data_IF_982855158354
#
_entry.id   IF_982855158354
#
_cell.length_a   1.000
_cell.length_b   1.000
_cell.length_c   1.000
_cell.angle_alpha   90.00
_cell.angle_beta   90.00
_cell.angle_gamma   90.00
#
_symmetry.space_group_name_H-M   'P 1'
#
loop_
_entity.id
_entity.type
_entity.pdbx_description
1 polymer ?
#
# COMPACT_ATOMS: atom_id res chain seq x y z
N UNK A 1 -15.27 19.79 24.86
CA UNK A 1 -14.38 20.25 24.03
C UNK A 1 -13.13 19.70 23.81
N UNK A 2 -12.33 19.23 24.99
CA UNK A 2 -11.20 18.44 25.28
C UNK A 2 -10.94 17.37 24.28
N UNK A 3 -11.84 15.95 24.07
CA UNK A 3 -11.97 14.71 23.74
C UNK A 3 -12.02 14.99 21.91
N UNK A 4 -12.37 16.59 21.76
CA UNK A 4 -12.35 16.83 20.23
C UNK A 4 -10.45 16.92 19.75
N UNK A 5 -10.09 17.64 20.82
CA UNK A 5 -8.66 17.95 19.97
C UNK A 5 -7.65 16.99 20.54
N UNK A 6 -7.91 15.64 21.33
CA UNK A 6 -7.38 14.77 21.72
C UNK A 6 -6.71 13.62 20.31
N UNK A 7 -8.38 13.71 19.86
CA UNK A 7 -8.86 12.94 18.48
C UNK A 7 -8.23 13.43 17.76
N UNK A 8 -8.30 14.95 17.31
CA UNK A 8 -7.58 15.87 16.33
C UNK A 8 -6.12 15.74 15.92
N UNK A 9 -5.26 15.76 17.43
CA UNK A 9 -4.12 15.10 16.94
C UNK A 9 -3.32 14.51 16.90
N UNK A 10 -4.34 13.03 17.36
CA UNK A 10 -3.74 11.51 17.11
C UNK A 10 -4.28 11.71 15.96
N UNK A 11 -5.19 12.05 14.79
CA UNK A 11 -5.97 11.68 13.24
C UNK A 11 -4.53 12.52 12.62
N UNK A 12 -4.06 13.77 12.92
CA UNK A 12 -3.17 14.77 12.12
C UNK A 12 -1.84 14.04 12.46
N UNK A 13 -1.53 13.64 13.53
CA UNK A 13 -0.50 12.91 13.64
C UNK A 13 -0.04 11.89 12.47
N UNK A 14 -1.50 11.08 12.62
CA UNK A 14 -1.44 9.89 11.58
C UNK A 14 -1.43 10.20 10.17
N UNK A 15 -1.89 11.30 9.69
CA UNK A 15 -1.92 12.01 8.51
C UNK A 15 -0.65 12.50 8.00
N UNK A 16 0.13 13.20 8.49
CA UNK A 16 2.00 13.14 8.73
C UNK A 16 2.42 11.85 8.55
N UNK A 17 2.11 10.72 9.59
CA UNK A 17 3.32 9.46 9.53
C UNK A 17 2.49 8.75 7.94
N UNK A 18 1.40 9.09 7.63
CA UNK A 18 0.76 8.31 6.15
C UNK A 18 1.48 8.89 5.09
N UNK A 19 1.42 10.40 5.36
CA UNK A 19 2.09 11.02 4.26
C UNK A 19 3.77 10.80 4.05
N UNK A 20 4.24 10.76 5.34
CA UNK A 20 6.05 9.97 5.58
C UNK A 20 5.99 8.65 4.92
N UNK A 21 5.21 8.13 5.34
CA UNK A 21 5.38 6.55 4.85
C UNK A 21 4.90 6.02 3.12
N UNK A 22 4.03 6.65 2.57
CA UNK A 22 4.02 6.77 1.12
C UNK A 22 4.94 7.39 0.65
N UNK A 23 5.89 8.56 0.84
CA UNK A 23 6.84 8.71 -0.26
C UNK A 23 8.48 8.13 0.16
N UNK A 24 8.11 6.52 1.48
CA UNK A 24 9.36 5.94 1.33
C UNK A 24 8.56 4.63 0.71
N UNK A 25 7.46 4.70 -0.15
CA UNK A 25 6.78 3.62 -0.85
C UNK A 25 7.20 3.51 -2.18
N UNK A 26 7.35 2.32 -3.19
CA UNK A 26 7.65 2.27 -3.96
C UNK A 26 6.32 2.80 -5.44
N UNK A 27 6.51 3.68 -6.39
CA UNK A 27 5.47 4.45 -7.01
C UNK A 27 4.20 3.31 -7.26
N UNK A 28 4.66 1.81 -7.63
CA UNK A 28 3.45 1.28 -8.25
C UNK A 28 2.98 0.66 -6.70
N UNK A 29 3.21 0.83 -5.68
CA UNK A 29 2.68 0.72 -4.38
C UNK A 29 1.43 2.17 -4.06
N UNK A 30 1.92 3.62 -3.95
CA UNK A 30 1.65 4.39 -3.98
C UNK A 30 0.66 5.06 -5.10
N UNK A 31 0.32 4.70 -5.99
CA UNK A 31 -0.73 4.91 -6.88
C UNK A 31 -2.18 4.32 -6.58
N UNK A 32 -1.84 2.97 -5.84
CA UNK A 32 -2.55 1.75 -5.31
C UNK A 32 -3.43 2.34 -4.40
N UNK A 33 -2.12 2.50 -3.00
CA UNK A 33 -2.53 3.17 -2.12
C UNK A 33 -2.63 5.14 -1.62
N UNK A 34 -2.44 5.62 -2.20
CA UNK A 34 -2.81 7.11 -2.44
C UNK A 34 -4.38 7.28 -2.80
N UNK A 35 -5.20 6.20 -3.75
CA UNK A 35 -6.55 6.12 -4.21
C UNK A 35 -7.53 6.04 -2.34
N UNK A 36 -6.92 5.55 -1.34
CA UNK A 36 -8.20 5.32 -0.33
C UNK A 36 -7.54 6.19 0.61
N UNK A 37 -8.75 6.53 0.89
CA UNK A 37 -8.79 7.03 2.83
C UNK A 37 -8.90 6.13 3.46
N UNK A 38 -7.71 6.57 4.29
CA UNK A 38 -7.43 5.13 5.34
C UNK A 38 -7.80 5.98 7.40
N UNK A 39 -8.30 5.52 7.82
CA UNK A 39 -8.87 5.98 8.85
C UNK A 39 -7.37 5.79 10.09
N UNK A 40 -6.78 4.62 9.67
CA UNK A 40 -5.64 4.48 10.45
C UNK A 40 -4.31 4.07 9.53
N UNK A 41 -2.98 4.32 10.01
CA UNK A 41 -1.89 4.40 9.43
C UNK A 41 -1.88 2.37 9.52
N UNK A 42 -2.17 1.58 10.54
CA UNK A 42 -2.59 0.22 10.27
C UNK A 42 -2.83 -0.40 8.76
N UNK A 43 -4.45 0.03 8.70
CA UNK A 43 -5.14 0.23 7.56
C UNK A 43 -3.95 0.26 6.15
N UNK A 44 -3.45 1.29 6.22
CA UNK A 44 -2.49 1.88 5.28
C UNK A 44 -1.35 1.06 4.64
N UNK A 45 -1.17 0.10 6.34
CA UNK A 45 0.19 -0.70 5.34
C UNK A 45 -0.23 -1.95 5.13
N UNK A 46 -1.22 -2.56 5.68
CA UNK A 46 -2.31 -3.75 5.72
C UNK A 46 -2.45 -3.69 3.84
N UNK A 47 -2.87 -2.39 3.19
CA UNK A 47 -2.96 -2.16 1.66
C UNK A 47 -1.41 -2.25 1.15
N UNK A 48 -0.79 -1.55 1.78
CA UNK A 48 0.62 -1.39 0.88
C UNK A 48 1.34 -2.83 0.73
N UNK A 49 1.33 -3.87 1.61
CA UNK A 49 1.58 -5.10 2.24
C UNK A 49 1.32 -6.10 1.36
N UNK A 50 -0.47 -5.96 1.07
CA UNK A 50 -0.86 -7.09 -0.10
C UNK A 50 -0.76 -6.55 -1.43
N UNK A 51 -0.43 -4.55 -2.13
CA UNK A 51 -0.03 -4.95 -3.26
C UNK A 51 1.37 -5.14 -3.55
N UNK A 52 2.42 -4.97 -2.37
CA UNK A 52 3.66 -5.52 -2.79
C UNK A 52 3.74 -6.75 -2.97
N UNK A 53 2.64 -8.11 -2.52
CA UNK A 53 2.76 -9.24 -2.83
C UNK A 53 1.86 -9.49 -3.93
N UNK A 54 0.75 -8.69 -4.48
CA UNK A 54 0.57 -9.13 -5.61
C UNK A 54 1.69 -8.48 -6.73
N UNK A 55 2.20 -7.76 -6.78
CA UNK A 55 2.80 -7.14 -7.94
C UNK A 55 4.12 -8.08 -7.99
N UNK A 56 4.56 -8.92 -6.46
CA UNK A 56 5.36 -9.80 -6.56
C UNK A 56 5.34 -11.33 -7.43
N UNK A 57 3.72 -11.40 -7.22
CA UNK A 57 3.18 -12.44 -7.81
C UNK A 57 3.53 -12.51 -9.25
N UNK A 58 2.72 -11.22 -9.77
CA UNK A 58 2.76 -10.89 -11.32
C UNK A 58 4.52 -10.98 -12.04
N UNK A 59 5.33 -10.19 -11.25
CA UNK A 59 6.33 -10.56 -11.32
C UNK A 59 6.96 -11.92 -11.74
N UNK A 60 6.73 -12.77 -10.96
CA UNK A 60 6.99 -14.26 -10.69
C UNK A 60 6.11 -14.92 -12.04
N UNK A 61 4.76 -14.12 -12.55
CA UNK A 61 4.00 -14.98 -13.67
C UNK A 61 4.74 -14.94 -14.66
N UNK A 62 5.24 -13.25 -15.06
CA UNK A 62 5.86 -12.61 -15.81
C UNK A 62 7.45 -13.45 -16.29
N UNK A 63 8.35 -13.72 -15.31
CA UNK A 63 8.98 -13.99 -15.34
C UNK A 63 9.27 -15.69 -15.57
N UNK A 64 8.02 -16.28 -15.69
CA UNK A 64 7.99 -17.65 -16.72
C UNK A 64 7.59 -17.40 -17.75
N UNK A 65 8.65 -17.88 -18.20
CA UNK A 65 8.44 -17.97 -19.62
C UNK A 65 7.24 -19.04 -19.89
N UNK A 66 5.85 -18.49 -20.68
CA UNK A 66 5.38 -19.81 -21.20
C UNK A 66 6.13 -20.98 -21.40
N UNK A 67 7.44 -22.23 -20.95
CA UNK A 67 7.72 -22.86 -21.21
C UNK A 67 7.05 -24.10 -21.13
N UNK A 68 5.76 -23.86 -21.83
CA UNK A 68 4.71 -24.66 -22.46
C UNK A 68 4.03 -24.57 -23.42
N UNK A 69 4.93 -23.91 -24.89
CA UNK A 69 3.81 -23.99 -25.91
C UNK A 69 4.86 -25.31 -26.93
N UNK A 70 4.27 -26.08 -27.40
CA UNK A 70 4.94 -26.85 -28.41
C UNK A 70 5.59 -28.33 -28.42
N UNK A 71 4.96 -29.35 -28.38
CA UNK A 71 4.59 -30.42 -28.69
C UNK A 71 5.16 -30.80 -30.10
N UNK A 72 4.63 -32.16 -30.50
CA UNK A 72 4.11 -32.88 -30.75
C UNK A 72 3.92 -34.14 -30.16
#
# INVERSE_FOLDING_TARGET
MEIAMIRTNIIKDNEATMAHFLHGLNRDIVDVVENHHYGELEEMVHQAIKVEQQLKRRGLVRRTPNSSRLSP
#
